data_IF_471735592230
#
_entry.id   IF_471735592230
#
_cell.length_a   1.000
_cell.length_b   1.000
_cell.length_c   1.000
_cell.angle_alpha   90.00
_cell.angle_beta   90.00
_cell.angle_gamma   90.00
#
_symmetry.space_group_name_H-M   'P 1'
#
loop_
_entity.id
_entity.type
_entity.pdbx_description
1 polymer ?
#
# COMPACT_ATOMS: atom_id res chain seq x y z
N UNK A 1 9.99 -35.61 30.50
CA UNK A 1 10.10 -35.98 28.78
C UNK A 1 10.18 -34.13 29.28
N UNK A 2 10.90 -33.45 28.54
CA UNK A 2 11.45 -32.15 28.54
C UNK A 2 10.75 -31.37 28.12
N UNK A 3 9.60 -30.74 27.72
CA UNK A 3 8.84 -29.59 26.78
C UNK A 3 9.33 -28.71 26.31
N UNK A 4 10.01 -28.87 24.89
CA UNK A 4 10.92 -27.88 24.12
C UNK A 4 9.72 -26.57 24.18
N UNK A 5 10.11 -25.64 24.93
CA UNK A 5 8.74 -24.41 24.34
C UNK A 5 9.36 -24.64 23.18
N UNK A 6 8.88 -24.05 21.93
CA UNK A 6 9.16 -23.13 20.60
C UNK A 6 9.34 -22.20 20.33
N UNK A 7 10.47 -21.61 20.51
CA UNK A 7 10.71 -19.98 20.48
C UNK A 7 10.16 -19.62 19.29
N UNK A 8 8.99 -19.15 19.15
CA UNK A 8 8.80 -18.22 18.48
C UNK A 8 9.78 -17.23 16.94
N UNK A 9 10.47 -17.87 16.38
CA UNK A 9 11.86 -17.22 15.72
C UNK A 9 11.39 -15.57 15.71
N UNK A 10 11.87 -14.59 16.07
CA UNK A 10 11.54 -13.35 16.18
C UNK A 10 11.99 -12.39 14.90
N UNK A 11 12.71 -13.60 14.05
CA UNK A 11 12.99 -12.94 12.95
C UNK A 11 11.95 -12.75 11.69
N UNK A 12 11.01 -13.66 11.78
CA UNK A 12 10.26 -13.96 10.75
C UNK A 12 8.94 -12.66 11.26
N UNK A 13 8.88 -12.17 12.40
CA UNK A 13 7.76 -11.08 12.32
C UNK A 13 8.01 -10.15 11.60
N UNK A 14 7.07 -9.76 10.36
CA UNK A 14 6.96 -8.41 10.01
C UNK A 14 6.92 -7.04 10.79
N UNK A 15 7.67 -6.12 10.68
CA UNK A 15 7.42 -5.13 12.00
C UNK A 15 7.08 -3.82 10.88
N UNK A 16 6.18 -3.32 11.60
CA UNK A 16 5.41 -2.11 11.01
C UNK A 16 6.71 -0.88 10.31
N UNK A 17 7.40 -0.84 10.77
CA UNK A 17 9.08 0.01 10.45
C UNK A 17 9.65 -0.49 9.27
N UNK A 18 9.51 -1.62 8.76
CA UNK A 18 10.25 -2.39 7.29
C UNK A 18 8.79 -2.04 6.72
N UNK A 19 7.38 -2.20 7.02
CA UNK A 19 6.16 -2.00 5.95
C UNK A 19 6.48 -0.73 5.35
N UNK A 20 6.52 0.26 6.45
CA UNK A 20 6.16 1.90 6.08
C UNK A 20 7.83 2.44 5.23
N UNK A 21 8.91 2.03 5.87
CA UNK A 21 10.27 2.06 4.78
C UNK A 21 10.34 1.55 3.48
N UNK A 22 9.43 0.61 2.80
CA UNK A 22 9.00 -0.06 1.99
C UNK A 22 7.70 0.67 0.87
N UNK A 23 6.93 0.94 1.86
CA UNK A 23 5.55 1.93 0.95
C UNK A 23 6.48 3.49 0.84
N UNK A 24 7.51 4.01 1.45
CA UNK A 24 7.71 5.09 1.31
C UNK A 24 8.70 5.12 0.25
N UNK A 25 9.04 4.53 0.05
CA UNK A 25 10.23 3.82 -1.43
C UNK A 25 9.73 3.65 -3.06
N UNK A 26 8.19 3.47 -2.58
CA UNK A 26 7.48 2.89 -3.86
C UNK A 26 5.89 2.98 -3.58
N UNK A 27 4.97 3.98 -4.28
CA UNK A 27 3.63 4.01 -4.34
C UNK A 27 3.33 2.34 -4.35
N UNK A 28 2.40 2.06 -3.19
CA UNK A 28 2.41 0.22 -3.11
C UNK A 28 2.63 -0.44 -2.68
N UNK A 29 4.07 -0.25 -2.64
CA UNK A 29 5.73 -1.33 -2.37
C UNK A 29 5.23 -1.75 -0.63
N UNK A 30 4.46 -1.36 0.28
CA UNK A 30 3.84 -1.77 1.23
C UNK A 30 2.93 -2.56 1.08
N UNK A 31 1.69 -2.43 0.55
CA UNK A 31 0.82 -3.75 0.18
C UNK A 31 1.43 -4.84 -0.46
N UNK A 32 2.44 -5.02 -0.84
CA UNK A 32 3.20 -6.50 -1.42
C UNK A 32 3.90 -7.00 -0.30
N UNK A 33 4.17 -5.99 0.61
CA UNK A 33 4.87 -6.66 1.86
C UNK A 33 3.79 -7.13 2.99
N UNK A 34 2.62 -6.62 3.21
CA UNK A 34 1.57 -6.39 3.58
C UNK A 34 0.29 -7.93 3.32
N UNK A 35 1.02 -8.63 1.67
CA UNK A 35 -0.05 -9.43 1.11
C UNK A 35 -0.58 -9.58 0.72
N UNK A 36 -1.08 -8.04 0.20
CA UNK A 36 -2.28 -7.82 -0.47
C UNK A 36 -1.50 -6.99 -2.10
N UNK A 37 -1.24 -8.04 -3.01
CA UNK A 37 -0.76 -7.94 -4.38
C UNK A 37 -2.01 -7.13 -5.02
N UNK A 38 -3.36 -7.36 -4.73
CA UNK A 38 -4.64 -7.09 -5.56
C UNK A 38 -4.38 -5.73 -5.22
N UNK A 39 -4.28 -5.08 -4.08
CA UNK A 39 -4.22 -3.55 -3.50
C UNK A 39 -3.31 -3.00 -4.14
N UNK A 40 -1.95 -3.03 -3.97
CA UNK A 40 -0.77 -3.15 -4.76
C UNK A 40 -1.08 -2.89 -6.11
N UNK A 41 -1.19 -3.49 -6.78
CA UNK A 41 -1.75 -3.67 -8.22
C UNK A 41 -2.54 -2.54 -8.63
N UNK A 42 -3.31 -2.23 -8.23
CA UNK A 42 -4.13 -1.59 -8.75
C UNK A 42 -3.55 -0.05 -7.89
N UNK A 43 -2.76 0.07 -6.45
CA UNK A 43 -2.25 1.41 -6.68
C UNK A 43 -1.28 1.85 -7.07
N UNK A 44 -0.53 0.73 -8.07
CA UNK A 44 0.31 0.90 -9.00
C UNK A 44 0.10 0.97 -10.71
N UNK A 45 -1.25 1.09 -10.70
CA UNK A 45 -1.88 0.97 -11.97
C UNK A 45 -2.42 2.22 -11.80
N UNK A 46 -3.35 2.47 -10.77
CA UNK A 46 -3.87 4.19 -10.64
C UNK A 46 -2.60 5.70 -10.73
N UNK A 47 -1.02 5.03 -10.19
CA UNK A 47 0.02 5.93 -10.32
C UNK A 47 0.09 5.89 -11.63
N UNK A 48 0.85 4.58 -12.17
CA UNK A 48 1.00 4.54 -13.93
C UNK A 48 0.14 5.90 -14.80
N UNK A 49 -1.21 5.29 -14.59
CA UNK A 49 -1.92 5.66 -15.89
C UNK A 49 -2.05 7.19 -15.41
N UNK A 50 -2.18 7.86 -13.99
CA UNK A 50 -1.95 9.55 -13.54
C UNK A 50 -0.40 10.03 -14.16
N UNK A 51 0.31 9.37 -14.06
CA UNK A 51 1.53 9.06 -14.31
C UNK A 51 1.79 9.81 -16.18
N UNK A 52 1.17 9.04 -16.76
CA UNK A 52 1.25 8.56 -18.12
C UNK A 52 0.43 9.73 -18.75
N UNK A 53 -0.58 9.98 -18.00
CA UNK A 53 -1.82 11.16 -18.40
C UNK A 53 -1.25 12.39 -18.18
N UNK A 54 -0.60 12.51 -16.75
CA UNK A 54 0.62 13.54 -16.54
C UNK A 54 1.57 14.25 -17.81
N UNK A 55 2.37 13.08 -18.02
CA UNK A 55 3.26 13.41 -18.73
C UNK A 55 2.47 13.86 -20.69
N UNK A 56 1.63 12.81 -20.94
CA UNK A 56 1.11 13.69 -22.67
C UNK A 56 0.50 14.96 -22.23
N UNK A 57 -0.30 15.15 -21.24
CA UNK A 57 -0.86 17.11 -20.81
C UNK A 57 0.41 17.66 -21.11
N UNK A 58 1.58 17.37 -19.76
CA UNK A 58 2.61 18.09 -19.88
C UNK A 58 3.64 18.32 -21.56
N UNK A 59 3.18 17.33 -22.43
CA UNK A 59 3.83 17.66 -23.41
C UNK A 59 3.35 18.38 -24.31
N UNK A 60 1.88 18.01 -24.41
CA UNK A 60 0.62 18.53 -25.47
C UNK A 60 0.70 20.40 -25.02
N UNK A 61 0.72 20.47 -23.56
CA UNK A 61 1.23 21.50 -22.64
C UNK A 61 2.34 22.62 -23.39
N UNK A 62 3.74 22.04 -23.65
CA UNK A 62 4.92 22.14 -23.79
C UNK A 62 5.39 22.77 -24.99
N UNK A 63 4.68 21.84 -26.04
CA UNK A 63 4.45 22.25 -27.58
C UNK A 63 3.41 22.68 -28.18
N UNK A 64 2.49 23.32 -27.32
CA UNK A 64 1.39 23.87 -28.02
C UNK A 64 2.22 25.32 -28.73
N UNK A 65 2.19 25.70 -29.74
CA UNK A 65 2.56 27.00 -30.25
C UNK A 65 0.95 27.61 -31.38
N UNK A 66 -0.08 27.08 -31.40
CA UNK A 66 -1.38 27.72 -31.31
C UNK A 66 -1.54 28.59 -30.77
N UNK A 67 -2.53 29.88 -31.30
CA UNK A 67 -3.10 31.07 -31.02
C UNK A 67 -4.13 31.07 -30.10
N UNK A 68 -4.81 30.08 -29.86
CA UNK A 68 -5.91 29.82 -29.15
C UNK A 68 -5.22 29.47 -27.10
N UNK A 69 -5.68 30.75 -26.40
CA UNK A 69 -5.07 30.33 -25.26
C UNK A 69 -5.67 30.13 -24.31
N UNK A 70 -6.94 29.25 -24.74
CA UNK A 70 -8.06 28.53 -24.36
C UNK A 70 -7.56 26.88 -24.19
N UNK A 71 -7.41 26.10 -25.09
CA UNK A 71 -6.63 25.27 -25.25
C UNK A 71 -5.23 25.08 -24.50
N UNK A 72 -4.64 26.28 -24.55
CA UNK A 72 -3.56 25.69 -23.65
C UNK A 72 -3.43 25.98 -22.52
N UNK A 73 -4.56 26.57 -21.87
CA UNK A 73 -5.16 26.84 -20.27
C UNK A 73 -5.35 25.03 -20.22
N UNK A 74 -6.66 24.89 -20.74
CA UNK A 74 -6.80 23.36 -20.40
C UNK A 74 -6.13 22.63 -20.54
N UNK A 75 -5.28 22.25 -21.35
CA UNK A 75 -3.59 21.72 -20.84
C UNK A 75 -2.97 21.35 -19.87
N UNK A 76 -3.00 23.21 -19.50
CA UNK A 76 -2.63 23.00 -18.11
C UNK A 76 -3.18 22.22 -16.94
N UNK A 77 -4.30 22.82 -16.84
CA UNK A 77 -5.47 22.41 -16.05
C UNK A 77 -5.49 21.20 -15.80
N UNK A 78 -5.76 20.08 -16.99
CA UNK A 78 -5.34 18.51 -16.79
C UNK A 78 -4.17 18.01 -16.63
N UNK A 79 -3.23 18.76 -16.89
CA UNK A 79 -2.14 18.34 -16.45
C UNK A 79 -1.81 18.35 -14.88
N UNK A 80 -2.23 19.75 -14.31
CA UNK A 80 -2.43 19.91 -12.72
C UNK A 80 -3.28 18.71 -12.22
N UNK A 81 -4.44 18.73 -12.48
CA UNK A 81 -5.44 17.30 -12.40
C UNK A 81 -4.24 16.46 -12.20
N UNK A 82 -4.02 15.66 -13.01
CA UNK A 82 -3.18 14.79 -13.13
C UNK A 82 -2.06 14.27 -12.03
N UNK A 83 -1.69 15.54 -11.93
CA UNK A 83 0.15 15.95 -10.65
C UNK A 83 -0.75 15.56 -10.00
N UNK A 84 -2.46 16.07 -9.40
CA UNK A 84 -2.52 15.88 -8.23
C UNK A 84 -3.32 14.83 -7.67
N UNK A 85 -4.34 13.78 -8.74
CA UNK A 85 -4.10 12.24 -8.76
C UNK A 85 -2.60 11.63 -8.36
N UNK A 86 -1.50 11.72 -8.70
CA UNK A 86 0.13 11.27 -8.35
C UNK A 86 -0.28 11.21 -6.99
N UNK A 87 -0.14 12.92 -6.53
CA UNK A 87 -0.18 12.76 -4.76
C UNK A 87 -0.89 11.97 -4.05
N UNK A 88 -2.30 12.36 -4.32
CA UNK A 88 -3.85 11.29 -4.03
C UNK A 88 -3.50 9.52 -3.68
N UNK A 89 -3.00 9.40 -4.98
CA UNK A 89 -2.58 7.83 -4.84
C UNK A 89 -1.52 7.54 -3.60
N UNK A 90 -0.25 8.27 -4.06
CA UNK A 90 0.77 8.20 -3.04
C UNK A 90 0.29 8.17 -1.75
N UNK A 91 -0.48 9.31 -1.46
CA UNK A 91 -0.62 9.39 0.03
C UNK A 91 -1.58 8.35 0.52
N UNK A 92 -2.88 7.99 -0.35
CA UNK A 92 -3.44 6.93 -0.16
C UNK A 92 -2.57 5.26 0.36
N UNK A 93 -2.30 5.15 -0.65
CA UNK A 93 -1.39 3.90 -1.16
C UNK A 93 -0.56 3.94 0.17
N UNK A 94 0.18 5.18 1.02
CA UNK A 94 0.96 4.84 2.08
C UNK A 94 0.06 4.87 3.36
N UNK A 95 -0.93 5.39 3.85
CA UNK A 95 -1.31 5.75 4.84
C UNK A 95 -2.35 4.21 4.88
N UNK A 96 -3.25 3.28 3.74
CA UNK A 96 -3.27 2.09 3.60
C UNK A 96 -2.38 1.15 3.99
N UNK A 97 -1.04 1.42 3.48
CA UNK A 97 -0.09 0.27 4.00
C UNK A 97 0.53 0.72 5.74
N UNK A 98 0.42 1.81 6.02
CA UNK A 98 1.02 1.75 7.95
C UNK A 98 -0.39 1.45 8.31
N UNK A 99 -1.92 1.74 8.39
CA UNK A 99 -2.90 1.28 8.84
C UNK A 99 -3.03 -0.36 8.93
N UNK A 100 -2.70 -0.99 7.76
CA UNK A 100 -2.36 -2.05 7.55
C UNK A 100 -1.39 -2.97 8.12
N UNK A 101 -0.27 -2.61 8.64
CA UNK A 101 0.60 -3.01 9.18
C UNK A 101 1.15 -2.63 10.64
N UNK A 102 0.01 -1.77 11.04
CA UNK A 102 -0.43 -1.92 12.41
C UNK A 102 -1.38 -2.77 12.69
N UNK A 103 -2.39 -2.82 12.07
CA UNK A 103 -3.35 -3.82 12.27
C UNK A 103 -3.00 -5.68 12.19
N UNK A 104 -1.75 -6.10 11.40
CA UNK A 104 -1.11 -7.05 11.13
C UNK A 104 -1.02 -7.49 12.65
N UNK A 105 -0.31 -7.29 13.72
CA UNK A 105 -0.01 -7.73 14.81
C UNK A 105 -1.14 -8.09 15.69
N UNK A 106 -2.28 -7.46 15.21
CA UNK A 106 -3.71 -7.70 16.16
C UNK A 106 -4.34 -8.83 16.06
N UNK A 107 -4.32 -8.99 14.58
CA UNK A 107 -5.11 -10.07 13.55
C UNK A 107 -4.53 -11.07 14.25
N UNK A 108 -2.96 -11.45 14.24
CA UNK A 108 -2.33 -12.69 14.36
C UNK A 108 -2.64 -13.28 15.64
N UNK A 109 -2.87 -11.97 16.77
CA UNK A 109 -3.07 -13.04 18.48
C UNK A 109 -4.71 -13.17 18.55
N UNK A 110 -5.36 -12.22 17.27
CA UNK A 110 -7.02 -12.74 17.72
C UNK A 110 -7.57 -13.90 16.99
N UNK A 111 -6.61 -14.53 15.62
CA UNK A 111 -7.06 -15.23 15.10
C UNK A 111 -6.11 -17.10 15.38
N UNK A 112 -4.76 -16.54 16.60
CA UNK A 112 -4.33 -17.33 17.61
C UNK A 112 -5.63 -18.39 18.32
N UNK A 113 -5.84 -19.88 18.63
CA UNK A 113 -6.77 -20.44 18.44
C UNK A 113 -7.87 -19.89 19.58
N UNK A 114 -8.91 -19.47 19.10
CA UNK A 114 -9.85 -20.11 20.20
C UNK A 114 -10.51 -21.55 20.81
N UNK A 115 -9.42 -22.36 20.03
CA UNK A 115 -9.71 -23.75 19.87
C UNK A 115 -9.18 -24.38 20.88
N UNK A 116 -8.80 -24.06 22.59
CA UNK A 116 -8.74 -25.12 23.32
C UNK A 116 -9.83 -25.73 23.58
N UNK A 117 -10.31 -26.88 23.30
CA UNK A 117 -11.45 -27.01 23.88
C UNK A 117 -10.53 -27.60 25.38
N UNK A 118 -11.30 -27.49 26.35
CA UNK A 118 -11.16 -27.54 27.52
C UNK A 118 -11.85 -29.43 27.35
N UNK A 119 -10.98 -30.06 27.62
CA UNK A 119 -10.82 -31.54 28.26
C UNK A 119 -10.35 -31.43 29.68
N UNK A 120 -11.79 -31.37 30.51
CA UNK A 120 -12.11 -32.05 32.08
C UNK A 120 -11.48 -33.19 32.33
N UNK A 121 -10.55 -33.77 33.42
CA UNK A 121 -10.35 -34.69 34.04
C UNK A 121 -11.53 -35.79 33.74
N UNK A 122 -10.85 -37.22 33.38
CA UNK A 122 -10.95 -38.29 34.43
C UNK A 122 -10.55 -39.45 34.08
N UNK A 123 -9.94 -39.88 35.41
CA UNK A 123 -8.69 -41.43 35.83
C UNK A 123 -8.73 -42.57 34.91
N UNK A 124 -7.65 -42.94 35.59
CA UNK A 124 -7.12 -44.10 36.08
C UNK A 124 -5.73 -44.20 36.57
#
# INVERSE_FOLDING_TARGET
>A
MTVVAQEADSLSAKTPGQAVKRALLFPGGGQFYNGQPIKGGLLIGAAFASGLLYIDFANKYKNYDGNDVTQKATYLKQRNKYGWWIGFVYIYGLLDAIVEAHLHPFNDIMNEDLEKPTQKEEEK
#
